data_IF_440970855383
#
_entry.id   IF_440970855383
#
_cell.length_a   1.000
_cell.length_b   1.000
_cell.length_c   1.000
_cell.angle_alpha   90.00
_cell.angle_beta   90.00
_cell.angle_gamma   90.00
#
_symmetry.space_group_name_H-M   'P 1'
#
loop_
_entity.id
_entity.type
_entity.pdbx_description
1 polymer ?
#
# COMPACT_ATOMS: atom_id res chain seq x y z
N UNK A 1 -58.11 33.17 17.71
CA UNK A 1 -56.93 33.70 17.27
C UNK A 1 -55.58 34.19 18.42
N UNK A 2 -56.38 34.40 19.83
CA UNK A 2 -55.57 34.51 21.06
C UNK A 2 -55.34 33.19 21.18
N UNK A 3 -56.30 32.04 21.24
CA UNK A 3 -55.28 30.79 21.80
C UNK A 3 -54.33 30.22 21.29
N UNK A 4 -54.44 30.79 19.61
CA UNK A 4 -52.79 30.46 18.90
C UNK A 4 -51.87 30.88 19.34
N UNK A 5 -51.92 32.22 19.25
CA UNK A 5 -51.09 33.62 19.84
C UNK A 5 -50.40 33.01 21.58
N UNK A 6 -51.29 31.72 22.30
CA UNK A 6 -50.74 31.71 23.32
C UNK A 6 -50.49 29.75 22.96
N UNK A 7 -50.43 29.40 22.35
CA UNK A 7 -49.91 28.35 21.90
C UNK A 7 -48.65 28.03 21.23
N UNK A 8 -48.43 29.25 20.27
CA UNK A 8 -46.96 29.88 20.18
C UNK A 8 -45.97 29.83 20.97
N UNK A 9 -46.29 30.86 22.23
CA UNK A 9 -45.62 31.44 22.80
C UNK A 9 -45.37 30.77 24.20
N UNK A 10 -46.31 29.56 24.49
CA UNK A 10 -45.83 28.38 25.42
C UNK A 10 -45.25 27.41 24.38
N UNK A 11 -45.30 26.97 23.37
CA UNK A 11 -44.48 25.72 22.23
C UNK A 11 -43.16 26.81 22.21
N UNK A 12 -43.16 27.51 21.63
CA UNK A 12 -41.87 28.06 21.14
C UNK A 12 -41.84 28.20 19.44
N UNK A 13 -43.05 28.10 19.18
CA UNK A 13 -42.99 27.21 17.92
C UNK A 13 -44.23 27.98 17.02
N UNK A 14 -44.02 28.53 15.98
CA UNK A 14 -44.66 29.04 14.92
C UNK A 14 -45.71 27.61 14.07
N UNK A 15 -45.57 26.93 13.80
CA UNK A 15 -45.62 25.65 13.43
C UNK A 15 -46.29 24.73 14.56
N UNK A 16 -47.42 24.57 15.11
CA UNK A 16 -47.12 23.58 16.31
C UNK A 16 -48.39 22.26 15.44
N UNK A 17 -49.33 22.78 14.51
CA UNK A 17 -50.51 21.46 13.81
C UNK A 17 -49.76 21.83 12.51
N UNK A 18 -50.12 20.80 11.54
CA UNK A 18 -50.26 20.40 10.34
C UNK A 18 -51.80 21.85 9.52
N UNK A 19 -52.08 21.85 10.16
CA UNK A 19 -53.25 23.25 9.78
C UNK A 19 -52.63 24.41 10.11
N UNK A 20 -51.51 24.78 10.80
CA UNK A 20 -50.99 26.20 10.87
C UNK A 20 -50.16 26.73 9.66
N UNK A 21 -49.67 25.74 8.76
CA UNK A 21 -49.06 25.54 7.93
C UNK A 21 -48.10 24.39 7.36
N UNK A 22 -49.04 23.63 6.35
CA UNK A 22 -48.51 22.24 5.93
C UNK A 22 -47.59 22.17 5.07
N UNK A 23 -47.22 23.20 4.22
CA UNK A 23 -46.07 23.29 3.24
C UNK A 23 -44.42 23.31 4.06
N UNK A 24 -44.68 24.20 5.02
CA UNK A 24 -43.98 24.51 6.27
C UNK A 24 -43.27 23.22 7.26
N UNK A 25 -44.57 22.49 7.35
CA UNK A 25 -44.33 21.75 8.60
C UNK A 25 -43.25 20.36 7.44
N UNK A 26 -44.09 20.28 6.43
CA UNK A 26 -43.34 18.82 5.48
C UNK A 26 -42.31 19.45 5.49
N UNK A 27 -41.49 20.44 5.07
CA UNK A 27 -40.29 20.82 4.69
C UNK A 27 -39.31 20.96 6.43
N UNK A 28 -39.71 21.15 7.17
CA UNK A 28 -39.10 21.34 8.69
C UNK A 28 -38.87 19.17 8.74
N UNK A 29 -39.96 18.84 9.14
CA UNK A 29 -40.07 17.20 8.98
C UNK A 29 -38.85 16.60 8.25
N UNK A 30 -38.45 17.37 7.22
CA UNK A 30 -38.25 16.71 5.78
C UNK A 30 -36.64 16.98 6.70
N UNK A 31 -36.35 18.50 6.46
CA UNK A 31 -35.04 19.06 7.29
C UNK A 31 -34.51 17.86 8.91
N UNK A 32 -35.45 17.81 9.15
CA UNK A 32 -35.29 17.15 10.52
C UNK A 32 -34.66 15.81 10.05
N UNK A 33 -35.30 15.07 9.89
CA UNK A 33 -35.09 13.40 8.71
C UNK A 33 -33.68 13.83 8.47
N UNK A 34 -32.90 14.74 7.68
CA UNK A 34 -31.70 14.87 7.26
C UNK A 34 -30.74 15.18 8.57
N UNK A 35 -31.37 15.75 9.56
CA UNK A 35 -30.56 15.83 10.75
C UNK A 35 -29.85 14.64 11.50
N UNK A 36 -31.01 14.20 11.56
CA UNK A 36 -30.90 13.32 12.44
C UNK A 36 -30.02 11.90 11.75
N UNK A 37 -30.51 11.79 10.53
CA UNK A 37 -29.94 11.11 8.97
C UNK A 37 -28.46 11.45 9.51
N UNK A 38 -27.85 12.65 9.70
CA UNK A 38 -26.25 13.00 9.67
C UNK A 38 -25.85 12.74 10.79
N UNK A 39 -26.21 12.77 12.35
CA UNK A 39 -25.95 12.89 13.44
C UNK A 39 -25.71 11.38 13.58
N UNK A 40 -26.64 10.53 12.97
CA UNK A 40 -26.29 9.14 12.78
C UNK A 40 -25.02 8.87 12.56
N UNK A 41 -24.74 9.64 11.16
CA UNK A 41 -23.62 9.03 10.22
C UNK A 41 -22.07 9.96 10.87
N UNK A 42 -22.83 10.84 11.56
CA UNK A 42 -20.99 11.72 12.27
C UNK A 42 -20.99 9.59 13.61
N UNK A 43 -21.93 9.72 14.20
CA UNK A 43 -21.60 8.69 15.00
C UNK A 43 -21.22 7.49 14.26
N UNK A 44 -21.65 6.74 12.83
CA UNK A 44 -20.78 6.13 12.46
C UNK A 44 -19.60 6.25 12.04
N UNK A 45 -19.10 7.54 11.72
CA UNK A 45 -17.82 7.47 11.04
C UNK A 45 -16.53 7.74 12.66
N UNK A 46 -17.01 8.19 13.55
CA UNK A 46 -16.23 7.82 14.69
C UNK A 46 -16.65 6.43 15.02
N UNK A 47 -17.36 5.45 15.00
CA UNK A 47 -17.09 4.10 15.03
C UNK A 47 -15.87 3.72 13.92
N UNK A 48 -16.16 4.00 13.00
CA UNK A 48 -15.58 3.64 12.10
C UNK A 48 -13.86 3.85 12.42
N UNK A 49 -13.90 5.29 12.84
CA UNK A 49 -12.18 5.93 13.60
C UNK A 49 -12.03 5.11 14.44
N UNK A 50 -12.82 4.75 15.29
CA UNK A 50 -12.44 3.93 16.55
C UNK A 50 -12.20 2.27 15.98
N UNK A 51 -12.85 1.57 15.21
CA UNK A 51 -12.24 0.32 14.85
C UNK A 51 -11.02 0.37 13.91
N UNK A 52 -10.66 1.27 13.33
CA UNK A 52 -8.98 1.78 12.50
C UNK A 52 -8.45 2.26 13.41
N UNK A 53 -8.04 2.90 14.53
CA UNK A 53 -7.37 3.12 15.74
C UNK A 53 -6.98 1.46 16.21
N UNK A 54 -8.11 0.70 16.39
CA UNK A 54 -7.62 -0.83 17.26
C UNK A 54 -6.74 -1.52 16.22
N UNK A 55 -7.14 -1.25 15.04
CA UNK A 55 -5.79 -1.86 13.84
C UNK A 55 -4.33 -1.22 13.77
N UNK A 56 -4.63 0.40 13.89
CA UNK A 56 -3.18 0.34 13.70
C UNK A 56 -2.81 0.54 14.91
N UNK A 57 -3.06 0.77 16.34
CA UNK A 57 -2.72 -0.02 17.49
C UNK A 57 -1.69 -1.29 17.33
N UNK A 58 -2.40 -2.34 16.64
CA UNK A 58 -1.88 -3.80 16.58
C UNK A 58 -0.97 -4.11 15.49
N UNK A 59 -1.34 -3.09 14.90
CA UNK A 59 0.61 -3.29 13.37
C UNK A 59 1.12 -2.25 14.11
N UNK A 60 1.07 -1.65 14.97
CA UNK A 60 2.36 -0.53 15.75
C UNK A 60 3.01 -1.94 16.39
N UNK A 61 2.67 -2.67 17.64
CA UNK A 61 2.66 -3.97 17.90
C UNK A 61 3.49 -4.81 17.22
N UNK A 62 3.10 -4.89 15.91
CA UNK A 62 3.48 -5.88 14.81
C UNK A 62 5.23 -5.25 14.22
N UNK A 63 5.02 -3.96 14.38
CA UNK A 63 6.34 -3.10 13.52
C UNK A 63 6.77 -3.30 14.41
N UNK A 64 6.81 -3.14 15.78
CA UNK A 64 7.84 -3.40 17.01
C UNK A 64 8.47 -5.08 17.33
N UNK A 65 7.57 -5.63 16.61
CA UNK A 65 8.36 -7.01 16.78
C UNK A 65 8.85 -7.33 15.32
N UNK A 66 9.10 -6.53 13.96
CA UNK A 66 9.50 -6.45 12.82
C UNK A 66 11.10 -5.87 13.15
N UNK A 67 10.91 -4.82 13.90
CA UNK A 67 12.51 -4.28 14.15
C UNK A 67 13.15 -5.04 15.08
N UNK A 68 12.59 -5.91 15.98
CA UNK A 68 13.46 -7.13 17.23
C UNK A 68 14.15 -7.92 16.21
N UNK A 69 13.37 -8.31 15.18
CA UNK A 69 13.48 -9.60 14.44
C UNK A 69 14.37 -9.37 13.14
N UNK A 70 14.30 -8.32 13.00
CA UNK A 70 15.59 -7.11 12.12
C UNK A 70 16.90 -7.13 12.79
N UNK A 71 16.75 -6.58 14.24
CA UNK A 71 18.07 -6.63 14.58
C UNK A 71 18.81 -8.16 15.15
N UNK A 72 17.74 -9.27 15.22
CA UNK A 72 17.83 -10.31 15.47
C UNK A 72 18.87 -11.26 14.23
N UNK A 73 18.02 -10.69 13.20
CA UNK A 73 19.17 -10.91 11.80
C UNK A 73 20.10 -10.05 11.28
N UNK A 74 20.43 -9.10 11.61
CA UNK A 74 21.44 -8.52 11.35
C UNK A 74 22.37 -8.99 12.57
N UNK A 75 22.15 -9.54 13.58
CA UNK A 75 22.88 -9.61 14.78
C UNK A 75 23.31 -11.18 14.06
N UNK A 76 22.96 -12.22 13.81
CA UNK A 76 22.85 -13.30 13.09
C UNK A 76 23.97 -13.58 11.78
N UNK A 77 24.19 -12.16 11.03
CA UNK A 77 24.50 -11.82 9.95
C UNK A 77 25.99 -12.12 10.25
N UNK A 78 26.18 -11.35 11.28
CA UNK A 78 27.64 -11.48 12.20
C UNK A 78 28.33 -12.97 12.34
N UNK A 79 28.86 -13.87 11.59
CA UNK A 79 28.72 -14.82 11.25
C UNK A 79 30.81 -15.27 12.37
N UNK A 80 31.11 -14.05 11.73
CA UNK A 80 32.65 -13.96 12.38
C UNK A 80 32.86 -13.61 13.85
N UNK A 81 31.50 -13.37 14.69
CA UNK A 81 31.80 -14.02 16.38
C UNK A 81 31.00 -14.59 16.21
N UNK A 82 29.40 -14.71 15.87
CA UNK A 82 28.47 -15.65 16.21
C UNK A 82 28.61 -17.54 15.78
N UNK A 83 29.03 -18.41 16.69
CA UNK A 83 28.88 -19.78 16.81
C UNK A 83 27.03 -20.26 16.31
N UNK A 84 27.06 -21.28 16.05
CA UNK A 84 25.76 -22.30 15.86
C UNK A 84 24.63 -22.25 16.71
N UNK A 85 25.42 -21.88 18.36
CA UNK A 85 24.44 -22.24 19.30
C UNK A 85 24.17 -20.24 19.29
N UNK A 86 24.63 -19.47 18.85
CA UNK A 86 24.28 -17.92 19.17
C UNK A 86 23.13 -17.87 17.83
N UNK A 87 23.38 -18.35 16.64
CA UNK A 87 22.62 -18.48 15.52
C UNK A 87 21.52 -19.06 15.55
N UNK A 88 21.26 -20.70 16.19
CA UNK A 88 19.80 -21.16 16.83
C UNK A 88 18.87 -20.76 17.81
N UNK A 89 19.38 -19.53 18.86
CA UNK A 89 19.10 -19.05 20.10
C UNK A 89 18.68 -17.24 19.17
N UNK A 90 19.23 -17.07 18.69
CA UNK A 90 18.66 -16.11 17.24
C UNK A 90 17.73 -16.28 16.80
N UNK A 91 17.44 -18.02 15.71
CA UNK A 91 16.32 -18.07 15.56
C UNK A 91 15.17 -18.58 16.39
N UNK A 92 15.21 -19.01 17.35
CA UNK A 92 14.43 -19.26 18.45
C UNK A 92 13.34 -17.90 18.79
N UNK A 93 14.28 -16.99 19.03
CA UNK A 93 13.77 -15.74 19.48
C UNK A 93 13.09 -14.70 17.96
N UNK A 94 13.27 -15.13 16.72
CA UNK A 94 12.84 -14.48 15.79
C UNK A 94 11.46 -15.45 15.50
N UNK A 95 11.20 -17.07 15.92
CA UNK A 95 10.17 -18.11 15.68
C UNK A 95 8.87 -17.71 16.88
N UNK A 96 9.74 -17.07 17.89
CA UNK A 96 8.81 -16.56 19.12
C UNK A 96 8.01 -14.85 18.87
N UNK A 97 8.31 -14.60 17.94
CA UNK A 97 8.31 -13.32 17.94
C UNK A 97 7.21 -13.37 16.41
N UNK A 98 7.79 -14.21 15.30
CA UNK A 98 6.51 -14.88 14.76
C UNK A 98 5.06 -15.75 14.92
N UNK A 99 5.28 -16.01 15.95
CA UNK A 99 3.79 -16.86 17.27
C UNK A 99 3.18 -15.85 17.02
N UNK A 100 4.03 -14.02 18.24
CA UNK A 100 3.55 -13.41 18.46
C UNK A 100 2.81 -12.46 17.67
N UNK A 101 3.27 -12.18 16.48
CA UNK A 101 3.03 -11.17 15.28
C UNK A 101 1.49 -12.30 14.65
N UNK A 102 1.71 -13.36 14.47
CA UNK A 102 0.45 -14.34 13.80
C UNK A 102 -0.39 -14.33 15.02
N UNK A 103 -0.23 -14.27 16.19
CA UNK A 103 -1.09 -14.42 17.00
C UNK A 103 -1.97 -12.87 17.38
N UNK A 104 -1.48 -11.70 17.19
CA UNK A 104 -2.18 -10.83 17.05
C UNK A 104 -2.22 -10.39 15.66
N UNK A 105 -2.25 -10.82 14.58
CA UNK A 105 -2.97 -10.59 13.31
C UNK A 105 -4.40 -11.29 13.53
N UNK A 106 -4.28 -12.61 14.17
CA UNK A 106 -5.43 -13.86 14.16
C UNK A 106 -6.57 -13.30 15.23
N UNK A 107 -6.02 -12.35 16.23
CA UNK A 107 -6.84 -12.07 17.21
C UNK A 107 -7.48 -10.77 17.51
N UNK A 108 -6.67 -9.86 16.18
CA UNK A 108 -6.85 -8.29 16.39
C UNK A 108 -8.74 -8.12 15.99
N UNK A 109 -9.94 -8.03 16.48
CA UNK A 109 -10.73 -7.83 16.35
C UNK A 109 -11.46 -6.05 17.15
N UNK A 110 -12.41 -6.13 16.09
CA UNK A 110 -13.91 -4.99 16.91
C UNK A 110 -14.71 -5.47 16.46
N UNK A 111 -15.36 -5.74 17.68
CA UNK A 111 -16.62 -6.61 17.95
C UNK A 111 -16.51 -8.19 17.47
N UNK A 112 -16.60 -8.39 16.73
CA UNK A 112 -17.17 -9.95 15.99
C UNK A 112 -16.45 -10.05 14.68
N UNK A 113 -15.79 -8.83 14.34
CA UNK A 113 -15.03 -8.75 12.82
C UNK A 113 -13.55 -8.71 13.20
N UNK A 114 -12.77 -9.69 12.54
CA UNK A 114 -11.59 -9.84 12.66
C UNK A 114 -10.84 -8.79 11.50
N UNK A 115 -9.70 -8.07 12.17
CA UNK A 115 -9.19 -6.89 11.20
C UNK A 115 -8.39 -7.07 10.40
N UNK A 116 -6.94 -7.94 10.67
CA UNK A 116 -6.08 -8.24 10.05
C UNK A 116 -5.14 -9.61 9.94
N UNK A 117 -6.64 -10.45 9.76
CA UNK A 117 -6.27 -12.00 9.08
C UNK A 117 -6.64 -12.67 7.70
N UNK A 118 -7.08 -11.11 6.82
CA UNK A 118 -7.33 -11.19 5.56
C UNK A 118 -8.87 -11.27 5.43
N UNK A 119 -9.73 -11.68 6.74
CA UNK A 119 -11.44 -11.93 6.44
C UNK A 119 -11.91 -10.34 6.43
N UNK A 120 -11.46 -9.54 6.34
CA UNK A 120 -12.08 -8.11 6.70
C UNK A 120 -11.71 -7.04 5.30
N UNK A 121 -10.37 -7.78 5.12
CA UNK A 121 -9.30 -7.13 3.67
C UNK A 121 -9.30 -8.11 2.71
N UNK A 122 -7.79 -7.62 1.88
CA UNK A 122 -7.24 -8.01 0.84
C UNK A 122 -6.21 -9.11 0.99
N UNK A 123 -6.15 -10.13 0.42
CA UNK A 123 -5.41 -11.56 0.43
C UNK A 123 -5.04 -11.80 -0.67
N UNK A 124 -4.07 -11.54 -1.74
CA UNK A 124 -3.45 -11.91 -2.44
C UNK A 124 -2.76 -13.39 -2.42
N UNK A 125 -3.15 -13.99 -3.25
CA UNK A 125 -2.60 -15.63 -3.27
C UNK A 125 -1.93 -16.15 -5.18
N UNK A 126 -1.04 -16.22 -4.81
CA UNK A 126 -0.02 -16.87 -6.09
C UNK A 126 -0.51 -18.15 -6.92
N UNK A 127 -1.27 -18.20 -8.06
CA UNK A 127 -1.95 -19.43 -8.66
C UNK A 127 -1.11 -19.84 -9.53
N UNK A 128 0.18 -19.14 -9.89
CA UNK A 128 0.78 -19.88 -11.17
C UNK A 128 2.39 -19.28 -10.67
N UNK A 129 2.76 -20.08 -9.58
CA UNK A 129 4.59 -20.10 -9.13
C UNK A 129 5.75 -19.91 -10.10
N UNK A 130 5.11 -20.87 -11.11
CA UNK A 130 6.10 -20.69 -12.38
C UNK A 130 6.93 -18.88 -12.83
N UNK A 131 5.85 -18.49 -13.22
CA UNK A 131 5.79 -16.72 -13.41
C UNK A 131 6.13 -15.96 -12.55
N UNK A 132 5.13 -15.74 -11.33
CA UNK A 132 5.27 -14.90 -10.02
C UNK A 132 5.78 -15.99 -8.50
N UNK A 133 6.55 -15.51 -8.16
CA UNK A 133 7.43 -15.75 -7.37
C UNK A 133 6.54 -15.21 -5.97
N UNK A 134 6.07 -13.92 -5.77
CA UNK A 134 5.37 -13.31 -4.40
C UNK A 134 4.39 -11.98 -5.10
N UNK A 135 3.58 -11.84 -4.33
CA UNK A 135 2.45 -11.20 -5.05
C UNK A 135 2.14 -10.47 -3.37
N UNK A 136 1.66 -9.08 -3.04
CA UNK A 136 1.60 -8.25 -2.47
C UNK A 136 0.57 -7.12 -2.90
N UNK A 137 -0.75 -6.93 -2.71
CA UNK A 137 -1.73 -5.78 -3.38
C UNK A 137 -2.32 -5.18 -1.76
N UNK A 138 -2.09 -3.93 -1.68
CA UNK A 138 -2.98 -2.71 -0.93
C UNK A 138 -4.53 -2.82 -1.07
N UNK A 139 -4.83 -1.65 -0.34
CA UNK A 139 -6.10 -1.48 -0.49
C UNK A 139 -7.00 -0.80 -1.65
N UNK A 140 -5.87 0.21 -2.43
CA UNK A 140 -5.66 0.43 -3.39
C UNK A 140 -5.33 -0.17 -4.85
N UNK A 141 -6.19 -0.68 -5.83
CA UNK A 141 -5.46 -0.38 -7.32
C UNK A 141 -5.60 0.41 -8.36
N UNK A 142 -4.99 1.16 -9.15
CA UNK A 142 -5.20 2.18 -9.89
C UNK A 142 -6.26 3.22 -9.52
N UNK A 143 -5.90 3.71 -8.22
CA UNK A 143 -6.79 4.48 -7.72
C UNK A 143 -8.45 4.33 -7.29
N UNK A 144 -8.75 3.15 -7.16
CA UNK A 144 -9.97 2.32 -6.82
C UNK A 144 -9.65 1.16 -5.76
N UNK A 145 -10.82 0.79 -4.74
CA UNK A 145 -11.00 0.01 -4.05
C UNK A 145 -10.74 -1.33 -4.76
N UNK A 146 -9.46 -2.23 -4.17
CA UNK A 146 -9.55 -3.83 -5.15
C UNK A 146 -10.94 -4.25 -4.57
N UNK A 147 -11.05 -5.18 -5.74
CA UNK A 147 -12.76 -6.15 -5.65
C UNK A 147 -11.69 -7.29 -5.86
N UNK A 148 -12.84 -8.54 -5.43
CA UNK A 148 -12.01 -9.69 -5.06
C UNK A 148 -11.87 -10.73 -6.91
N UNK A 149 -10.95 -10.62 -7.88
CA UNK A 149 -10.69 -11.51 -9.13
C UNK A 149 -9.29 -12.06 -9.25
N UNK A 150 -9.47 -12.37 -10.67
CA UNK A 150 -8.35 -13.03 -11.17
C UNK A 150 -7.08 -11.93 -11.55
N UNK A 151 -6.18 -12.30 -11.04
CA UNK A 151 -4.99 -11.44 -11.25
C UNK A 151 -3.56 -11.55 -12.82
N UNK A 152 -4.14 -11.11 -13.83
CA UNK A 152 -3.50 -11.72 -15.32
C UNK A 152 -2.10 -10.47 -15.10
N UNK A 153 -1.25 -10.72 -16.09
CA UNK A 153 0.01 -10.09 -16.14
C UNK A 153 0.09 -10.23 -17.67
N UNK A 154 0.76 -9.03 -18.90
CA UNK A 154 1.22 -8.48 -19.49
C UNK A 154 2.45 -8.13 -19.21
N UNK A 155 3.57 -8.62 -19.99
CA UNK A 155 4.95 -8.13 -19.77
C UNK A 155 5.30 -7.55 -21.22
N UNK A 156 5.16 -5.79 -21.01
CA UNK A 156 5.61 -5.07 -22.39
C UNK A 156 6.77 -4.83 -22.08
N UNK A 157 8.02 -4.52 -21.52
CA UNK A 157 9.06 -4.57 -21.73
C UNK A 157 9.68 -5.88 -20.77
N UNK A 158 10.70 -6.97 -20.86
CA UNK A 158 11.17 -7.98 -19.87
C UNK A 158 12.68 -7.28 -19.05
N UNK A 159 12.93 -7.15 -17.75
CA UNK A 159 13.98 -6.91 -17.26
C UNK A 159 15.37 -7.48 -17.94
N UNK A 160 16.30 -7.14 -18.06
CA UNK A 160 17.64 -7.84 -18.21
C UNK A 160 18.44 -7.69 -17.50
N UNK A 161 19.73 -7.82 -17.34
CA UNK A 161 21.05 -8.16 -16.79
C UNK A 161 22.06 -7.04 -17.35
N UNK A 162 22.65 -6.55 -16.69
CA UNK A 162 23.99 -5.55 -17.33
C UNK A 162 25.09 -6.63 -17.75
N UNK A 163 25.13 -6.69 -18.97
CA UNK A 163 26.39 -7.57 -19.36
C UNK A 163 27.52 -6.77 -20.14
N UNK A 164 28.64 -6.90 -20.14
CA UNK A 164 29.93 -6.49 -20.44
C UNK A 164 30.37 -7.81 -21.56
N UNK A 165 30.30 -7.72 -22.73
CA UNK A 165 31.14 -8.63 -23.51
C UNK A 165 32.62 -8.50 -23.73
N UNK A 166 33.46 -9.48 -23.24
CA UNK A 166 35.16 -9.03 -23.74
C UNK A 166 35.46 -8.99 -24.92
N UNK A 167 36.17 -8.83 -25.88
CA UNK A 167 36.17 -8.31 -27.01
C UNK A 167 37.75 -9.16 -27.54
N UNK A 168 38.20 -9.45 -26.09
CA UNK A 168 39.35 -10.30 -26.69
C UNK A 168 39.26 -12.10 -26.48
N UNK A 169 39.37 -12.21 -27.72
CA UNK A 169 39.22 -13.51 -28.16
C UNK A 169 40.57 -14.25 -27.82
N UNK A 170 40.29 -15.77 -27.19
CA UNK A 170 40.99 -17.05 -26.68
C UNK A 170 40.61 -18.45 -27.69
N UNK A 171 41.31 -19.19 -27.99
CA UNK A 171 40.94 -20.24 -28.28
C UNK A 171 40.43 -21.69 -27.23
N UNK A 172 40.93 -21.61 -26.28
CA UNK A 172 40.22 -22.30 -24.97
C UNK A 172 39.70 -21.21 -23.92
N UNK A 173 39.12 -21.55 -22.82
CA UNK A 173 38.99 -21.41 -21.50
C UNK A 173 40.49 -21.72 -20.55
N UNK A 174 41.58 -22.42 -21.26
CA UNK A 174 42.62 -22.98 -20.86
C UNK A 174 43.70 -21.81 -21.75
N UNK A 175 43.22 -21.45 -22.58
CA UNK A 175 44.16 -20.35 -23.13
C UNK A 175 45.02 -19.54 -21.89
N UNK A 176 46.35 -19.33 -22.35
CA UNK A 176 46.67 -18.19 -21.39
C UNK A 176 46.82 -16.96 -22.05
N UNK A 177 46.23 -15.78 -20.61
CA UNK A 177 45.99 -14.61 -20.99
C UNK A 177 47.43 -14.15 -21.90
N UNK A 178 48.08 -14.56 -21.84
CA UNK A 178 49.57 -13.84 -22.83
C UNK A 178 49.10 -14.13 -24.47
N UNK A 179 47.90 -14.95 -24.84
CA UNK A 179 47.64 -15.69 -25.97
C UNK A 179 46.18 -15.06 -26.69
N UNK A 180 46.40 -13.98 -25.80
CA UNK A 180 44.87 -13.26 -26.49
C UNK A 180 45.08 -12.80 -28.36
N UNK A 181 43.87 -13.17 -28.89
CA UNK A 181 43.51 -13.31 -30.29
C UNK A 181 44.89 -13.43 -31.24
N UNK A 182 45.19 -14.82 -30.63
CA UNK A 182 46.25 -15.50 -31.65
C UNK A 182 47.46 -15.02 -31.60
N UNK A 183 48.01 -14.15 -30.61
CA UNK A 183 49.64 -13.63 -30.59
C UNK A 183 49.92 -13.25 -28.99
N UNK A 184 50.92 -13.27 -28.92
CA UNK A 184 51.59 -12.67 -27.55
C UNK A 184 51.55 -11.71 -26.81
N UNK A 185 50.37 -11.22 -26.05
CA UNK A 185 50.58 -9.72 -26.10
C UNK A 185 49.89 -9.40 -24.19
N UNK A 186 51.14 -10.24 -23.42
CA UNK A 186 50.16 -9.91 -21.86
C UNK A 186 51.55 -9.87 -21.20
N UNK A 187 52.06 -9.03 -20.47
CA UNK A 187 52.08 -8.75 -19.40
C UNK A 187 51.08 -8.68 -18.50
N UNK A 188 50.83 -9.55 -17.70
CA UNK A 188 49.25 -9.39 -16.65
C UNK A 188 48.99 -8.03 -16.36
N UNK A 189 47.92 -7.89 -15.28
CA UNK A 189 47.59 -6.57 -15.04
C UNK A 189 46.26 -6.67 -13.79
N UNK A 190 45.91 -5.54 -14.05
CA UNK A 190 44.73 -5.02 -12.65
C UNK A 190 43.24 -5.13 -13.64
N UNK A 191 42.54 -6.05 -13.30
CA UNK A 191 40.94 -5.88 -13.67
C UNK A 191 40.23 -4.63 -12.33
N UNK A 192 39.24 -4.08 -12.95
CA UNK A 192 38.82 -3.67 -11.59
C UNK A 192 37.43 -3.53 -12.20
N UNK A 193 36.62 -4.47 -11.46
CA UNK A 193 34.86 -4.50 -11.45
C UNK A 193 34.44 -4.29 -10.30
N UNK A 194 33.24 -3.20 -10.94
CA UNK A 194 32.64 -2.66 -9.47
C UNK A 194 33.42 -2.06 -8.43
N UNK A 195 34.17 -1.63 -8.89
CA UNK A 195 35.40 -0.78 -7.50
C UNK A 195 36.43 -1.93 -7.02
N UNK A 196 36.27 -2.98 -7.34
CA UNK A 196 37.14 -4.60 -6.75
C UNK A 196 38.19 -4.91 -7.36
N UNK A 197 39.27 -4.96 -7.07
CA UNK A 197 40.70 -4.85 -8.04
C UNK A 197 41.10 -6.48 -7.72
N UNK A 198 41.56 -6.76 -8.93
CA UNK A 198 41.66 -8.81 -9.33
C UNK A 198 42.99 -8.34 -10.25
N UNK A 199 44.07 -8.74 -9.41
CA UNK A 199 45.49 -8.49 -9.92
C UNK A 199 45.80 -10.14 -11.13
N UNK A 200 45.71 -9.83 -12.47
CA UNK A 200 46.08 -11.22 -13.34
C UNK A 200 47.25 -11.01 -14.15
N UNK A 201 48.02 -12.35 -13.91
CA UNK A 201 49.53 -12.49 -14.84
C UNK A 201 49.19 -13.12 -16.29
N UNK A 202 49.84 -12.73 -16.55
CA UNK A 202 50.46 -13.35 -18.43
C UNK A 202 50.23 -14.76 -18.00
N UNK A 203 51.00 -15.51 -17.23
CA UNK A 203 50.74 -16.70 -17.37
C UNK A 203 49.20 -17.42 -16.66
N UNK A 204 48.64 -16.73 -16.17
CA UNK A 204 47.48 -17.11 -15.47
C UNK A 204 46.22 -17.44 -17.06
N UNK A 205 45.55 -18.58 -16.69
CA UNK A 205 44.65 -19.18 -17.31
C UNK A 205 43.23 -18.19 -17.56
N UNK A 206 42.66 -18.18 -18.48
CA UNK A 206 41.51 -17.14 -18.86
C UNK A 206 39.87 -17.93 -17.91
N UNK A 207 40.63 -19.01 -17.28
CA UNK A 207 39.70 -20.17 -16.34
C UNK A 207 39.66 -18.97 -15.35
N UNK A 208 41.64 -19.15 -14.82
CA UNK A 208 41.89 -18.67 -13.30
C UNK A 208 41.34 -17.32 -13.38
N UNK A 209 41.11 -16.36 -14.04
CA UNK A 209 40.38 -14.87 -14.55
C UNK A 209 39.18 -14.91 -13.63
N UNK A 210 38.14 -16.04 -14.77
CA UNK A 210 37.11 -16.18 -14.44
C UNK A 210 36.92 -16.78 -12.52
N UNK A 211 37.38 -17.63 -12.33
CA UNK A 211 37.37 -18.12 -11.01
C UNK A 211 37.69 -16.82 -9.86
N UNK A 212 38.50 -16.32 -9.85
CA UNK A 212 38.85 -15.17 -9.30
C UNK A 212 37.74 -13.93 -9.56
N UNK A 213 37.17 -13.64 -10.23
CA UNK A 213 35.91 -12.81 -11.10
C UNK A 213 34.67 -13.85 -9.60
N UNK A 214 34.42 -14.84 -10.10
CA UNK A 214 33.45 -15.58 -9.82
C UNK A 214 33.94 -15.12 -7.85
N UNK A 215 35.03 -15.39 -7.27
CA UNK A 215 35.13 -15.75 -5.61
C UNK A 215 34.96 -14.39 -5.48
N UNK A 216 34.57 -13.25 -6.18
CA UNK A 216 34.33 -11.79 -5.59
C UNK A 216 32.73 -11.19 -6.10
N UNK A 217 31.96 -12.03 -6.50
CA UNK A 217 30.32 -12.16 -6.88
C UNK A 217 29.92 -11.76 -5.82
N UNK A 218 29.68 -12.12 -4.55
CA UNK A 218 28.72 -11.62 -3.56
C UNK A 218 29.66 -10.12 -3.32
N UNK A 219 30.63 -9.19 -3.53
CA UNK A 219 30.80 -7.95 -3.07
C UNK A 219 30.91 -7.45 -4.63
N UNK A 220 31.13 -7.99 -5.89
CA UNK A 220 30.78 -6.82 -7.34
C UNK A 220 29.65 -6.93 -8.10
N UNK A 221 29.01 -8.12 -7.20
CA UNK A 221 27.03 -8.63 -7.45
C UNK A 221 27.55 -9.40 -9.45
N UNK A 222 28.90 -9.40 -9.80
CA UNK A 222 29.54 -9.53 -10.87
C UNK A 222 29.76 -10.99 -11.08
N UNK A 223 29.26 -11.98 -12.14
CA UNK A 223 29.93 -13.01 -12.91
C UNK A 223 30.40 -13.11 -13.69
N UNK A 224 31.40 -14.20 -13.58
CA UNK A 224 32.19 -14.01 -15.27
C UNK A 224 32.01 -15.55 -15.87
N UNK A 225 31.70 -15.69 -16.80
CA UNK A 225 31.82 -16.79 -17.78
C UNK A 225 32.52 -16.69 -19.12
N UNK A 226 33.12 -18.10 -19.82
CA UNK A 226 33.74 -17.82 -20.84
C UNK A 226 32.78 -18.53 -22.27
N UNK A 227 32.01 -17.81 -23.52
CA UNK A 227 31.25 -18.15 -24.07
C UNK A 227 31.98 -18.21 -25.24
N UNK A 228 31.60 -18.92 -26.29
CA UNK A 228 32.30 -19.52 -27.68
C UNK A 228 31.55 -19.33 -28.60
N UNK A 229 31.90 -18.98 -29.84
CA UNK A 229 31.36 -18.90 -30.61
C UNK A 229 32.13 -18.95 -31.90
N UNK A 230 32.15 -19.44 -32.80
CA UNK A 230 32.48 -19.55 -34.10
C UNK A 230 34.31 -20.22 -34.42
N UNK A 231 34.22 -20.84 -32.93
CA UNK A 231 35.80 -21.81 -32.75
C UNK A 231 36.48 -20.68 -31.42
N UNK A 232 36.35 -19.67 -31.51
CA UNK A 232 37.04 -18.66 -30.35
C UNK A 232 36.01 -18.24 -29.22
N UNK A 233 36.74 -17.96 -27.98
CA UNK A 233 35.83 -17.60 -26.93
C UNK A 233 36.06 -16.35 -26.34
N UNK A 234 35.00 -15.76 -25.83
CA UNK A 234 35.35 -14.49 -24.63
C UNK A 234 34.61 -14.48 -23.46
N UNK A 235 35.37 -13.55 -22.63
CA UNK A 235 34.61 -13.58 -21.24
C UNK A 235 33.66 -12.75 -21.19
N UNK A 236 32.53 -13.16 -20.72
CA UNK A 236 31.67 -12.50 -20.32
C UNK A 236 31.32 -12.13 -18.76
N UNK A 237 31.29 -10.74 -19.07
CA UNK A 237 30.60 -10.68 -17.11
C UNK A 237 29.18 -10.24 -17.15
N UNK A 238 28.49 -11.02 -16.48
CA UNK A 238 26.96 -10.38 -16.30
C UNK A 238 26.84 -10.24 -14.81
N UNK A 239 25.91 -9.19 -15.00
CA UNK A 239 25.27 -8.59 -13.39
C UNK A 239 24.22 -9.69 -12.92
N UNK A 240 24.27 -10.37 -11.76
CA UNK A 240 23.41 -11.56 -11.18
C UNK A 240 22.35 -10.60 -10.68
N UNK A 241 21.87 -9.78 -10.60
CA UNK A 241 20.65 -8.77 -10.73
C UNK A 241 19.94 -8.35 -11.60
N UNK A 242 19.06 -8.34 -12.00
CA UNK A 242 17.92 -7.73 -13.09
C UNK A 242 17.96 -6.20 -13.01
N UNK A 243 18.08 -5.31 -13.80
CA UNK A 243 16.94 -3.75 -13.89
C UNK A 243 18.22 -2.37 -13.78
N UNK A 244 17.71 -1.47 -14.16
CA UNK A 244 18.48 -0.52 -14.43
C UNK A 244 19.14 -0.22 -13.07
N UNK A 245 18.98 -0.52 -12.20
CA UNK A 245 19.34 -0.52 -10.73
C UNK A 245 21.22 -1.02 -10.56
N UNK A 246 20.97 -1.93 -11.62
CA UNK A 246 22.88 -3.02 -11.12
C UNK A 246 23.26 -2.64 -12.80
N UNK A 247 24.88 -2.09 -11.94
CA UNK A 247 25.37 -2.22 -13.75
C UNK A 247 26.66 -2.74 -13.40
N UNK A 248 27.57 -3.22 -14.39
CA UNK A 248 28.94 -3.53 -14.40
C UNK A 248 29.76 -2.86 -15.12
N UNK A 249 30.96 -1.98 -14.38
CA UNK A 249 31.89 -1.69 -14.64
C UNK A 249 33.20 -2.25 -14.67
N UNK A 250 33.47 -2.19 -15.66
CA UNK A 250 34.53 -3.10 -15.85
C UNK A 250 35.84 -2.14 -16.34
N UNK A 251 37.01 -2.16 -15.86
CA UNK A 251 37.95 -1.20 -16.26
C UNK A 251 39.47 -2.18 -16.20
N UNK A 252 40.75 -2.11 -16.62
CA UNK A 252 41.62 -3.09 -16.72
C UNK A 252 42.79 -1.78 -17.04
N UNK A 253 43.88 -2.33 -16.44
CA UNK A 253 45.37 -1.39 -16.45
C UNK A 253 46.47 -1.76 -17.66
N UNK A 254 45.82 -2.52 -18.30
CA UNK A 254 47.09 -3.47 -20.04
C UNK A 254 45.37 -3.55 -21.00
N UNK A 255 45.55 -2.70 -22.15
CA UNK A 255 44.72 -3.13 -22.98
C UNK A 255 45.01 -4.60 -23.34
N UNK A 256 44.09 -5.35 -23.51
CA UNK A 256 43.84 -6.81 -23.94
C UNK A 256 43.76 -8.15 -22.94
N UNK A 257 43.34 -7.23 -21.96
CA UNK A 257 43.64 -8.38 -21.38
C UNK A 257 42.05 -9.52 -21.79
N UNK A 258 40.97 -8.29 -21.60
CA UNK A 258 39.79 -9.24 -22.11
C UNK A 258 38.54 -7.87 -22.82
N UNK A 259 39.19 -6.75 -22.53
CA UNK A 259 38.38 -5.61 -23.27
C UNK A 259 39.09 -4.89 -24.53
N UNK A 260 38.71 -4.65 -25.62
CA UNK A 260 39.49 -3.99 -26.48
C UNK A 260 39.83 -2.39 -26.50
N UNK A 261 39.23 -1.74 -25.19
CA UNK A 261 40.02 -0.50 -24.37
C UNK A 261 39.93 -0.80 -22.78
N UNK A 262 40.28 0.39 -22.29
CA UNK A 262 40.83 0.51 -20.62
C UNK A 262 39.09 0.24 -20.21
N UNK A 263 38.33 0.37 -20.61
CA UNK A 263 36.77 0.32 -19.83
C UNK A 263 35.67 -0.25 -20.47
N UNK A 264 35.00 -0.39 -20.17
CA UNK A 264 33.38 -1.09 -20.57
C UNK A 264 32.15 -0.79 -19.06
N UNK A 265 31.22 -0.54 -20.05
CA UNK A 265 29.82 0.11 -18.53
C UNK A 265 28.76 -0.51 -19.23
N UNK A 266 27.76 -1.13 -18.82
CA UNK A 266 26.60 -1.87 -19.40
C UNK A 266 25.56 -1.31 -17.84
N UNK A 267 24.84 -0.94 -18.10
CA UNK A 267 23.28 -1.37 -17.24
C UNK A 267 21.84 -2.54 -17.85
N UNK A 268 21.47 -2.70 -16.68
CA UNK A 268 20.54 -3.81 -17.11
C UNK A 268 19.16 -2.88 -17.43
N UNK A 269 18.20 -3.38 -18.02
CA UNK A 269 16.72 -2.97 -18.03
C UNK A 269 15.99 -3.61 -17.07
N UNK A 270 14.64 -2.60 -16.57
CA UNK A 270 13.69 -2.91 -15.47
C UNK A 270 12.57 -3.24 -16.81
N UNK A 271 12.24 -4.52 -16.00
CA UNK A 271 10.91 -5.29 -16.36
C UNK A 271 9.75 -4.06 -16.05
N UNK A 272 8.63 -3.68 -17.36
CA UNK A 272 7.34 -3.17 -17.12
C UNK A 272 6.33 -4.02 -17.70
N UNK A 273 5.09 -4.13 -16.39
CA UNK A 273 4.16 -4.63 -16.77
C UNK A 273 2.66 -4.48 -16.47
N UNK A 274 1.96 -4.73 -17.57
CA UNK A 274 0.60 -4.32 -17.30
C UNK A 274 -0.01 -5.35 -16.41
N UNK A 275 -0.33 -5.31 -14.93
CA UNK A 275 -1.41 -5.81 -13.91
C UNK A 275 -2.75 -5.42 -14.30
N UNK A 276 -4.10 -6.55 -14.48
CA UNK A 276 -5.14 -6.92 -14.81
C UNK A 276 -5.92 -7.49 -13.78
N UNK A 277 -6.47 -6.86 -12.86
CA UNK A 277 -7.67 -7.70 -12.18
C UNK A 277 -9.12 -7.92 -12.50
N UNK A 278 -9.56 -8.88 -12.91
CA UNK A 278 -10.87 -9.12 -14.18
C UNK A 278 -11.89 -9.46 -12.60
N UNK A 279 -12.63 -8.45 -12.20
CA UNK A 279 -13.82 -9.01 -11.31
C UNK A 279 -15.19 -9.38 -12.36
N UNK A 280 -16.17 -9.22 -11.19
CA UNK A 280 -17.67 -9.40 -11.91
C UNK A 280 -17.77 -8.01 -12.38
N UNK A 281 -17.39 -6.91 -11.83
CA UNK A 281 -17.88 -5.12 -12.18
C UNK A 281 -17.12 -4.77 -13.57
N UNK A 282 -15.79 -5.62 -13.97
CA UNK A 282 -15.24 -5.23 -15.04
C UNK A 282 -13.59 -5.46 -14.46
N UNK A 283 -12.61 -5.17 -15.95
CA UNK A 283 -11.35 -5.26 -15.62
C UNK A 283 -10.64 -3.72 -15.22
N UNK A 284 -9.98 -3.75 -14.12
CA UNK A 284 -9.03 -2.89 -14.15
C UNK A 284 -7.54 -3.07 -14.51
N UNK A 285 -6.66 -2.02 -14.94
CA UNK A 285 -5.26 -2.47 -15.20
C UNK A 285 -4.39 -1.08 -14.61
N UNK A 286 -3.50 -2.06 -14.23
CA UNK A 286 -1.95 -0.73 -13.80
C UNK A 286 -0.83 -1.04 -14.66
N UNK A 287 -0.23 0.33 -14.21
CA UNK A 287 0.98 -0.30 -15.06
C UNK A 287 2.33 -0.35 -13.76
N UNK A 288 2.86 -1.65 -13.80
CA UNK A 288 4.12 -1.56 -13.25
C UNK A 288 5.53 -2.15 -13.62
N UNK A 289 6.29 -0.94 -12.76
CA UNK A 289 7.99 -0.52 -13.21
C UNK A 289 8.29 -1.08 -12.17
N UNK A 290 9.80 -1.92 -12.79
CA UNK A 290 10.99 -2.53 -12.04
C UNK A 290 11.55 -1.33 -11.28
N UNK A 291 12.59 -1.93 -10.52
CA UNK A 291 13.61 -0.86 -10.14
C UNK A 291 13.04 0.43 -9.26
N UNK A 292 12.01 0.13 -8.83
CA UNK A 292 11.81 1.64 -8.05
C UNK A 292 11.95 2.38 -6.95
N UNK A 293 12.49 1.47 -5.91
CA UNK A 293 13.77 1.88 -4.88
C UNK A 293 15.59 1.34 -5.05
N UNK A 294 15.73 2.16 -4.52
CA UNK A 294 17.40 1.92 -4.50
C UNK A 294 17.28 0.08 -3.79
N UNK A 295 18.31 -0.76 -4.89
CA UNK A 295 18.67 -2.05 -4.53
C UNK A 295 17.35 -3.00 -4.96
N UNK A 296 16.08 -2.37 -5.46
CA UNK A 296 14.89 -3.23 -6.03
C UNK A 296 15.87 -3.94 -6.96
N UNK A 297 15.19 -5.64 -7.20
CA UNK A 297 15.10 -6.13 -9.00
C UNK A 297 14.41 -5.51 -9.91
N UNK A 298 14.89 -5.31 -11.22
CA UNK A 298 14.46 -5.44 -12.09
C UNK A 298 12.78 -6.02 -11.96
N UNK A 299 13.44 -7.35 -11.92
CA UNK A 299 11.76 -8.41 -11.61
C UNK A 299 10.71 -8.01 -10.39
N UNK A 300 11.15 -7.26 -9.38
CA UNK A 300 10.35 -6.32 -8.73
C UNK A 300 9.56 -5.68 -8.80
N UNK A 301 8.47 -5.59 -9.99
CA UNK A 301 7.78 -4.51 -10.23
C UNK A 301 6.24 -3.90 -9.18
N UNK A 302 6.28 -2.62 -9.12
CA UNK A 302 5.42 -2.29 -8.16
C UNK A 302 4.60 -0.91 -8.89
N UNK A 303 3.54 -0.44 -8.98
CA UNK A 303 2.48 0.41 -9.34
C UNK A 303 3.00 1.80 -8.13
N UNK A 304 2.13 2.93 -8.46
CA UNK A 304 2.40 4.14 -7.71
C UNK A 304 1.57 3.98 -6.10
N UNK A 305 0.63 2.68 -6.16
CA UNK A 305 0.06 2.95 -4.40
C UNK A 305 0.77 1.81 -3.92
N UNK A 306 1.58 1.27 -3.95
CA UNK A 306 2.80 0.14 -3.52
C UNK A 306 2.31 -0.77 -3.49
N UNK A 307 1.17 -1.65 -4.42
CA UNK A 307 1.27 -2.86 -4.90
C UNK A 307 2.61 -3.34 -5.62
N UNK A 308 2.64 -4.82 -5.20
CA UNK A 308 4.29 -5.21 -5.87
C UNK A 308 4.17 -6.87 -5.70
N UNK A 309 4.54 -7.07 -7.66
CA UNK A 309 4.40 -8.04 -8.16
C UNK A 309 6.12 -8.57 -7.84
N UNK A 310 6.52 -9.54 -7.48
CA UNK A 310 8.37 -10.24 -8.19
C UNK A 310 7.59 -11.32 -8.72
N UNK A 311 7.92 -11.26 -10.29
CA UNK A 311 8.42 -12.16 -11.22
C UNK A 311 9.79 -13.07 -11.08
N UNK A 312 9.05 -14.41 -11.50
CA UNK A 312 10.25 -15.35 -11.82
C UNK A 312 11.21 -15.03 -13.19
N UNK A 313 11.91 -15.67 -13.20
CA UNK A 313 13.33 -15.37 -14.93
C UNK A 313 12.00 -16.18 -15.82
N UNK A 314 11.18 -17.24 -15.55
CA UNK A 314 10.28 -17.45 -16.47
C UNK A 314 8.90 -16.70 -16.49
N UNK A 315 8.75 -15.78 -15.56
CA UNK A 315 7.48 -14.79 -15.83
C UNK A 315 8.06 -13.40 -16.20
N UNK A 316 9.59 -13.63 -16.55
CA UNK A 316 10.00 -12.06 -17.55
C UNK A 316 10.20 -12.19 -19.15
N UNK A 317 9.49 -12.57 -19.47
CA UNK A 317 9.09 -12.85 -20.85
C UNK A 317 7.94 -12.02 -21.41
N UNK A 318 8.33 -11.22 -22.58
CA UNK A 318 7.17 -10.56 -23.62
C UNK A 318 6.43 -11.47 -24.65
N UNK A 319 6.51 -12.89 -24.43
CA UNK A 319 5.87 -13.58 -24.86
C UNK A 319 4.35 -13.58 -23.78
N UNK A 320 4.24 -13.15 -22.86
CA UNK A 320 3.33 -13.25 -21.81
C UNK A 320 2.24 -12.41 -21.92
N UNK A 321 0.92 -13.02 -22.25
CA UNK A 321 0.37 -11.57 -22.51
C UNK A 321 -1.36 -12.56 -22.06
N UNK A 322 -2.18 -11.32 -20.54
CA UNK A 322 -2.95 -11.96 -20.52
C UNK A 322 -3.19 -13.29 -19.67
N UNK A 323 -1.68 -13.62 -18.96
CA UNK A 323 -1.65 -15.01 -17.86
C UNK A 323 -1.95 -14.55 -16.89
N UNK A 324 -3.03 -15.48 -16.28
CA UNK A 324 -3.49 -15.69 -15.19
C UNK A 324 -2.44 -16.02 -14.33
N UNK A 325 -2.21 -15.59 -13.07
CA UNK A 325 -0.85 -15.70 -12.14
C UNK A 325 -1.04 -15.57 -10.45
N UNK A 326 -2.14 -14.92 -10.63
CA UNK A 326 -2.81 -15.05 -8.85
C UNK A 326 -4.58 -14.70 -8.63
N UNK A 327 -4.50 -14.76 -7.68
CA UNK A 327 -5.98 -14.27 -7.30
C UNK A 327 -5.96 -13.35 -6.87
N UNK A 328 -6.88 -12.46 -6.41
CA UNK A 328 -7.14 -11.80 -4.81
C UNK A 328 -8.78 -11.66 -4.57
N UNK A 329 -8.50 -12.11 -3.17
CA UNK A 329 -10.13 -11.73 -2.03
C UNK A 329 -10.11 -10.83 -1.60
N UNK A 330 -10.52 -9.61 -2.29
CA UNK A 330 -11.10 -8.27 -1.62
C UNK A 330 -12.01 -8.40 -0.32
N UNK A 331 -11.95 -8.50 0.61
CA UNK A 331 -13.41 -7.86 1.48
C UNK A 331 -12.96 -6.86 1.86
N UNK A 332 -14.25 -5.58 1.69
CA UNK A 332 -14.00 -4.37 2.44
C UNK A 332 -14.78 -4.07 3.32
N UNK A 333 -14.09 -2.97 4.30
CA UNK A 333 -15.23 -2.68 5.08
C UNK A 333 -15.88 -1.32 4.90
N UNK A 334 -17.35 -1.36 4.99
CA UNK A 334 -18.35 -0.29 4.46
C UNK A 334 -19.29 0.09 5.44
N UNK A 335 -18.71 1.72 5.39
CA UNK A 335 -19.21 2.46 6.52
C UNK A 335 -20.39 3.58 6.10
N UNK A 336 -21.04 3.46 5.94
CA UNK A 336 -22.25 4.79 5.87
C UNK A 336 -22.09 6.14 6.83
N UNK A 337 -21.55 6.66 5.91
CA UNK A 337 -20.96 7.67 6.15
C UNK A 337 -21.68 8.91 5.87
N UNK A 338 -22.88 9.35 5.43
CA UNK A 338 -23.86 10.08 5.28
C UNK A 338 -25.35 10.06 5.49
N UNK A 339 -26.27 10.53 5.19
CA UNK A 339 -27.58 10.94 5.75
C UNK A 339 -28.38 10.12 4.38
N UNK A 340 -27.67 9.91 3.36
CA UNK A 340 -28.77 9.31 2.37
C UNK A 340 -28.32 7.84 1.57
N UNK A 341 -28.81 7.13 0.92
CA UNK A 341 -28.21 5.51 0.67
C UNK A 341 -27.53 6.36 -0.26
N UNK A 342 -26.24 5.45 -0.27
CA UNK A 342 -25.11 5.00 -0.77
C UNK A 342 -24.04 6.26 -0.68
N UNK A 343 -24.28 6.79 0.41
CA UNK A 343 -23.11 7.34 0.77
C UNK A 343 -22.12 7.09 1.84
N UNK A 344 -21.46 5.90 1.63
CA UNK A 344 -20.91 5.21 2.26
C UNK A 344 -18.91 5.07 1.74
N UNK A 345 -17.83 5.26 2.62
CA UNK A 345 -16.86 5.20 2.53
C UNK A 345 -16.47 3.73 2.65
N UNK A 346 -15.41 3.59 1.93
CA UNK A 346 -15.06 1.74 1.77
C UNK A 346 -13.45 1.62 2.56
N UNK A 347 -12.96 0.78 3.26
CA UNK A 347 -11.41 0.53 3.31
C UNK A 347 -11.07 -0.98 3.60
N UNK A 348 -10.11 -1.50 3.34
CA UNK A 348 -9.76 -2.45 2.86
C UNK A 348 -8.80 -3.03 3.90
N UNK A 349 -8.63 -3.67 4.45
CA UNK A 349 -7.02 -4.05 5.82
C UNK A 349 -6.72 -5.31 4.79
N UNK A 350 -5.40 -5.44 4.78
CA UNK A 350 -4.20 -6.13 4.00
C UNK A 350 -4.29 -7.44 5.09
N UNK A 351 -3.93 -8.64 4.32
CA UNK A 351 -3.29 -9.89 5.52
C UNK A 351 -2.01 -9.54 5.73
N UNK A 352 -2.08 -9.35 7.34
CA UNK A 352 -0.66 -9.27 8.39
C UNK A 352 -0.08 -10.23 8.28
N UNK A 353 -0.88 -11.83 8.17
CA UNK A 353 -0.09 -12.74 9.20
C UNK A 353 1.41 -13.07 8.22
N UNK A 354 2.42 -13.84 8.76
CA UNK A 354 3.34 -13.79 9.04
C UNK A 354 3.71 -14.50 7.65
N UNK A 355 2.63 -15.33 6.36
CA UNK A 355 2.42 -15.95 5.56
C UNK A 355 2.33 -14.99 4.34
N UNK A 356 1.73 -14.09 4.47
CA UNK A 356 1.44 -13.39 3.50
C UNK A 356 2.74 -11.93 3.48
N UNK A 357 3.56 -11.89 4.79
CA UNK A 357 4.46 -10.62 4.42
C UNK A 357 5.78 -11.36 3.97
N UNK A 358 6.31 -10.39 3.05
CA UNK A 358 7.61 -10.74 3.11
C UNK A 358 8.02 -10.54 1.64
N UNK A 359 6.43 -11.75 0.75
CA UNK A 359 6.32 -12.50 -0.41
C UNK A 359 7.19 -11.90 -1.60
N UNK A 360 7.63 -10.70 -1.48
CA UNK A 360 7.87 -9.96 -2.97
C UNK A 360 9.51 -9.60 -2.35
N UNK A 361 10.71 -9.91 -1.68
CA UNK A 361 11.64 -9.48 -0.79
C UNK A 361 12.76 -10.63 -1.97
N UNK A 362 11.72 -11.62 -1.62
CA UNK A 362 13.11 -13.19 -2.11
C UNK A 362 11.89 -14.07 -2.64
N UNK A 363 12.18 -14.59 -3.92
CA UNK A 363 11.58 -15.46 -4.79
C UNK A 363 11.31 -17.16 -3.69
N UNK A 364 10.39 -17.13 -3.52
CA UNK A 364 9.78 -18.12 -2.49
C UNK A 364 9.78 -18.15 -1.57
N UNK A 365 9.83 -16.67 -0.68
CA UNK A 365 10.28 -16.34 0.60
C UNK A 365 9.40 -15.72 1.43
N UNK A 366 8.42 -16.09 2.76
CA UNK A 366 8.19 -15.06 3.07
C UNK A 366 8.23 -15.22 4.66
N UNK A 367 7.71 -14.13 5.60
CA UNK A 367 8.47 -13.69 7.07
C UNK A 367 8.05 -15.34 7.92
N UNK A 368 7.26 -15.94 7.72
CA UNK A 368 7.02 -17.08 8.00
C UNK A 368 7.97 -18.52 8.01
N UNK A 369 9.29 -18.42 6.80
CA UNK A 369 10.17 -19.51 5.50
C UNK A 369 11.39 -18.59 6.52
N UNK A 370 11.27 -17.69 7.16
CA UNK A 370 12.99 -17.07 7.34
C UNK A 370 13.80 -17.81 8.04
N UNK A 371 15.03 -18.27 7.85
CA UNK A 371 16.18 -18.62 8.84
C UNK A 371 17.54 -18.34 8.44
N UNK A 372 17.96 -17.65 9.96
CA UNK A 372 18.84 -16.74 10.23
C UNK A 372 20.11 -18.03 10.32
N UNK A 373 20.25 -19.29 10.55
CA UNK A 373 21.47 -20.05 11.02
C UNK A 373 22.63 -20.10 10.12
N UNK A 374 22.17 -19.53 9.46
CA UNK A 374 23.64 -19.27 8.10
C UNK A 374 23.39 -17.93 7.43
N UNK A 375 24.83 -16.91 7.17
CA UNK A 375 25.31 -16.32 6.60
C UNK A 375 23.71 -15.61 5.48
N UNK A 376 23.56 -16.51 4.75
CA UNK A 376 23.09 -16.22 3.54
C UNK A 376 21.47 -16.24 3.74
N UNK A 377 21.15 -17.01 5.19
CA UNK A 377 19.71 -17.14 5.48
C UNK A 377 19.31 -16.08 6.17
N UNK A 378 20.35 -15.27 6.86
CA UNK A 378 20.51 -13.94 7.71
C UNK A 378 20.34 -13.04 7.22
N UNK A 379 20.82 -12.97 5.43
CA UNK A 379 20.73 -11.27 4.60
C UNK A 379 19.44 -11.50 3.92
N UNK A 380 19.19 -12.83 3.83
CA UNK A 380 17.69 -13.08 2.82
C UNK A 380 16.35 -12.66 3.91
N UNK A 381 16.83 -12.75 5.63
CA UNK A 381 15.98 -12.63 6.22
C UNK A 381 16.13 -11.40 6.58
N UNK A 382 16.78 -10.39 6.28
CA UNK A 382 17.08 -8.76 6.39
C UNK A 382 16.19 -8.28 5.53
N UNK A 383 16.23 -8.99 4.41
CA UNK A 383 15.47 -8.44 2.74
C UNK A 383 13.97 -8.94 3.09
N UNK A 384 13.60 -9.76 3.88
CA UNK A 384 12.33 -9.98 4.10
C UNK A 384 11.37 -9.64 4.90
N UNK A 385 12.16 -9.28 6.01
CA UNK A 385 12.11 -8.32 7.61
C UNK A 385 11.97 -6.89 6.85
N UNK A 386 12.30 -6.12 5.69
CA UNK A 386 12.51 -5.20 5.52
C UNK A 386 11.32 -4.65 5.01
N UNK A 387 10.80 -5.67 3.72
CA UNK A 387 10.01 -5.34 2.93
C UNK A 387 8.43 -6.07 3.69
N UNK A 388 8.37 -6.84 4.69
CA UNK A 388 7.66 -6.85 5.44
C UNK A 388 7.21 -5.36 6.68
N UNK A 389 8.15 -4.44 6.80
CA UNK A 389 8.07 -3.04 7.57
C UNK A 389 7.56 -2.62 6.22
N UNK A 390 8.09 -2.49 5.40
CA UNK A 390 7.36 -1.68 4.03
C UNK A 390 5.81 -1.32 4.01
N UNK A 391 5.53 -2.85 4.11
CA UNK A 391 4.32 -3.43 4.09
C UNK A 391 3.09 -2.54 5.11
N UNK A 392 3.49 -3.02 6.02
CA UNK A 392 2.83 -2.52 7.34
C UNK A 392 3.09 -1.14 7.28
N UNK A 393 3.74 -0.52 7.17
CA UNK A 393 4.08 1.29 7.28
C UNK A 393 3.51 1.79 6.06
N UNK A 394 3.06 0.80 5.11
CA UNK A 394 2.15 1.29 4.09
C UNK A 394 0.75 1.58 4.31
N UNK A 395 0.61 0.53 4.82
CA UNK A 395 -0.67 -0.34 5.42
C UNK A 395 -1.23 0.99 5.95
N UNK A 396 0.06 1.44 7.23
CA UNK A 396 -0.55 2.66 7.96
C UNK A 396 -0.55 3.38 7.97
N UNK A 397 -0.16 4.14 6.68
CA UNK A 397 0.14 5.14 6.09
C UNK A 397 -1.64 5.22 5.60
N UNK A 398 -1.93 3.89 4.90
CA UNK A 398 -3.19 4.20 4.14
C UNK A 398 -4.24 4.43 4.97
N UNK A 399 -4.27 3.45 6.51
CA UNK A 399 -5.40 3.48 7.35
C UNK A 399 -5.56 5.60 7.86
N UNK A 400 -4.32 5.75 8.05
CA UNK A 400 -4.07 7.05 8.63
C UNK A 400 -4.50 8.13 7.82
N UNK A 401 -4.17 7.90 6.31
CA UNK A 401 -4.66 8.85 5.09
C UNK A 401 -6.31 8.69 5.11
N UNK A 402 -6.98 7.63 5.10
CA UNK A 402 -8.30 7.29 5.22
C UNK A 402 -9.16 8.05 6.53
N UNK A 403 -8.80 8.15 7.73
CA UNK A 403 -8.89 8.55 8.89
C UNK A 403 -9.01 10.15 9.06
N UNK A 404 -8.12 10.66 8.32
CA UNK A 404 -7.82 12.03 8.18
C UNK A 404 -8.43 12.48 7.13
N UNK A 405 -8.25 12.06 6.05
CA UNK A 405 -8.57 12.87 4.93
C UNK A 405 -10.49 12.17 4.31
N UNK A 406 -10.45 11.07 5.15
CA UNK A 406 -12.68 11.03 4.98
C UNK A 406 -12.98 10.98 5.55
N UNK A 407 -12.38 10.24 6.72
CA UNK A 407 -13.59 9.92 8.22
C UNK A 407 -13.80 11.43 8.62
N UNK A 408 -12.64 12.04 9.25
CA UNK A 408 -12.49 13.16 10.03
C UNK A 408 -13.47 14.51 9.06
N UNK A 409 -12.44 14.79 7.81
CA UNK A 409 -13.26 15.55 6.81
C UNK A 409 -14.54 15.59 6.59
N UNK A 410 -15.17 14.23 6.47
CA UNK A 410 -16.55 13.82 6.44
C UNK A 410 -17.28 14.63 7.41
N UNK A 411 -16.85 14.21 8.95
CA UNK A 411 -17.45 14.22 10.26
C UNK A 411 -17.42 15.73 10.35
N UNK A 412 -16.84 16.57 9.80
CA UNK A 412 -16.76 18.26 9.99
C UNK A 412 -17.26 18.71 9.05
N UNK A 413 -17.47 18.32 7.75
CA UNK A 413 -18.72 18.95 6.92
C UNK A 413 -19.97 18.16 6.79
N UNK A 414 -19.70 17.35 8.02
CA UNK A 414 -21.48 16.41 8.48
C UNK A 414 -22.07 17.81 9.67
N UNK A 415 -21.17 17.74 10.36
CA UNK A 415 -21.46 18.60 11.73
C UNK A 415 -21.84 20.37 11.28
N UNK A 416 -21.12 21.16 10.18
CA UNK A 416 -21.41 22.39 9.16
C UNK A 416 -22.85 22.30 8.89
N UNK A 417 -23.28 20.90 7.88
CA UNK A 417 -24.30 21.11 7.45
C UNK A 417 -25.34 20.53 7.89
N UNK A 418 -25.52 20.30 9.70
CA UNK A 418 -26.10 19.65 10.96
C UNK A 418 -26.42 21.43 11.15
N UNK A 419 -25.84 21.86 11.82
CA UNK A 419 -25.80 23.06 12.21
C UNK A 419 -26.67 24.05 10.89
N UNK A 420 -26.50 24.83 9.66
CA UNK A 420 -26.88 24.81 8.57
C UNK A 420 -28.39 24.48 8.70
N UNK A 421 -28.74 23.46 8.97
CA UNK A 421 -30.00 22.98 8.30
C UNK A 421 -31.12 22.76 9.87
N UNK A 422 -30.07 23.00 10.65
CA UNK A 422 -30.98 23.24 12.24
C UNK A 422 -31.13 24.87 11.63
N UNK A 423 -30.16 25.66 11.72
CA UNK A 423 -30.26 27.17 11.48
C UNK A 423 -32.07 27.45 10.68
N UNK A 424 -31.65 26.41 9.96
CA UNK A 424 -33.21 26.77 8.56
C UNK A 424 -34.24 26.59 9.00
N UNK A 425 -34.11 25.26 9.76
CA UNK A 425 -35.49 24.21 10.10
C UNK A 425 -36.18 25.50 11.35
N UNK A 426 -35.13 25.97 12.40
CA UNK A 426 -35.42 27.12 13.78
C UNK A 426 -35.95 28.43 12.62
N UNK A 427 -35.44 29.02 11.76
CA UNK A 427 -36.22 30.09 11.01
C UNK A 427 -37.65 29.57 10.41
N UNK A 428 -37.81 28.01 9.51
CA UNK A 428 -39.69 27.88 9.25
C UNK A 428 -40.16 27.40 10.51
N UNK A 429 -39.70 27.04 11.78
CA UNK A 429 -40.56 26.64 12.84
C UNK A 429 -40.72 27.33 14.09
N UNK A 430 -39.41 27.97 14.01
CA UNK A 430 -39.68 28.73 15.33
C UNK A 430 -40.61 30.24 15.55
N UNK A 431 -40.81 30.46 16.56
CA UNK A 431 -41.62 31.42 16.45
C UNK A 431 -40.67 33.14 16.97
N UNK A 432 -40.87 33.95 16.13
CA UNK A 432 -40.19 35.73 17.02
C UNK A 432 -40.83 36.01 18.00
N UNK A 433 -40.38 35.43 19.51
CA UNK A 433 -41.13 35.94 20.43
C UNK A 433 -41.72 36.81 20.62
N UNK A 434 -40.67 38.46 20.19
CA UNK A 434 -40.99 39.70 20.15
C UNK A 434 -41.98 39.85 19.22
N UNK A 435 -42.49 39.23 17.94
CA UNK A 435 -43.55 39.81 17.69
C UNK A 435 -44.57 39.15 17.95
N UNK A 436 -44.69 37.73 18.32
CA UNK A 436 -45.98 37.32 18.68
C UNK A 436 -46.41 37.77 20.08
N UNK A 437 -45.55 38.57 20.74
CA UNK A 437 -46.03 38.88 22.16
C UNK A 437 -46.59 40.44 21.62
N UNK A 438 -46.13 40.78 20.57
CA UNK A 438 -46.48 41.65 19.96
C UNK A 438 -48.33 41.28 19.54
N UNK A 439 -48.26 40.76 18.85
CA UNK A 439 -49.46 40.44 18.37
C UNK A 439 -50.25 39.28 19.66
N UNK A 440 -49.88 39.36 20.26
CA UNK A 440 -50.72 38.68 21.75
C UNK A 440 -51.51 39.88 22.61
N UNK A 441 -50.61 40.60 22.36
CA UNK A 441 -50.59 41.83 23.62
C UNK A 441 -52.02 42.96 22.67
N UNK A 442 -51.80 43.06 21.28
CA UNK A 442 -52.85 43.53 20.37
C UNK A 442 -53.92 42.80 20.42
N UNK A 443 -53.83 41.45 20.67
CA UNK A 443 -55.18 40.43 20.42
C UNK A 443 -56.10 40.52 21.65
N UNK A 444 -55.32 40.60 23.31
CA UNK A 444 -55.57 40.78 23.85
C UNK A 444 -56.49 42.57 24.27
N UNK A 445 -55.84 43.46 23.84
CA UNK A 445 -56.98 45.30 24.01
C UNK A 445 -57.88 44.90 22.70
N UNK A 446 -57.78 44.41 21.60
CA UNK A 446 -58.80 44.07 20.73
C UNK A 446 -59.71 43.35 21.40
N UNK A 447 -59.37 42.39 22.24
CA UNK A 447 -60.84 41.29 22.78
C UNK A 447 -61.25 42.37 23.92
N UNK A 448 -60.54 42.97 24.89
CA UNK A 448 -61.01 44.23 25.45
C UNK A 448 -62.00 45.25 24.96
N UNK A 449 -61.39 45.58 23.95
CA UNK A 449 -62.31 46.58 23.26
C UNK A 449 -63.17 46.27 22.74
N UNK A 450 -63.61 45.05 22.11
CA UNK A 450 -64.73 44.43 21.23
C UNK A 450 -65.73 43.78 22.32
N UNK A 451 -65.10 43.16 23.75
CA UNK A 451 -65.94 43.17 25.15
C UNK A 451 -66.89 44.88 25.77
N UNK A 452 -65.85 45.73 25.27
CA UNK A 452 -66.19 47.08 25.76
C UNK A 452 -67.55 47.56 24.60
N UNK A 453 -67.36 47.48 23.37
CA UNK A 453 -68.28 47.56 21.89
C UNK A 453 -69.65 46.96 22.46
N UNK A 454 -69.73 45.91 22.66
CA UNK A 454 -70.55 45.06 22.92
C UNK A 454 -71.41 44.77 24.39
N UNK A 455 -70.67 45.73 25.03
CA UNK A 455 -71.42 45.85 25.88
C UNK A 455 -72.27 47.49 26.10
N UNK A 456 -71.38 48.55 25.06
CA UNK A 456 -72.04 49.22 24.73
C UNK A 456 -73.36 49.27 23.92
N UNK A 457 -73.17 48.37 23.03
CA UNK A 457 -74.55 48.10 22.13
C UNK A 457 -75.33 47.43 22.48
N UNK A 458 -74.91 46.42 23.87
CA UNK A 458 -76.49 45.81 24.39
C UNK A 458 -76.84 46.98 25.33
N UNK A 459 -76.44 48.23 25.93
CA UNK A 459 -77.27 49.29 26.57
C UNK A 459 -77.46 50.12 25.64
N UNK A 460 -77.49 50.10 24.22
CA UNK A 460 -77.87 51.41 23.45
C UNK A 460 -79.58 50.95 23.47
N UNK A 461 -80.69 50.12 22.92
CA UNK A 461 -81.76 49.16 23.35
C UNK A 461 -82.27 49.98 24.66
N UNK A 462 -81.80 49.86 25.81
CA UNK A 462 -82.33 50.48 26.62
C UNK A 462 -82.18 51.64 27.35
N UNK A 463 -82.32 52.73 26.02
CA UNK A 463 -82.23 53.90 26.23
C UNK A 463 -83.40 54.59 25.05
N UNK A 464 -84.07 53.70 24.67
CA UNK A 464 -85.25 54.06 23.76
C UNK A 464 -85.87 53.44 24.61
#
# INVERSE_FOLDING_TARGET
MFARSIERLSSGMRINRGADDPAGLIISENLRAQMVGMSQAVSNAQDAASLLKTAEGSLDEIHNLLRTMRQLAVHASNTGVNDLTALQADQTQIRSALESLNRIAEQTQFGTKKLLDGTAGISAQVTDTAKLAGIFIGSTFNGAIVQSGDVTITVNTAATRAQVLGTATYASVNASISTVNGGSNGAGGTVVINGQSITVSGNDTVQTLIDRINALTSVTGVSAMFSVANGSGVVVLTQVNYGANFSVQANQSASLLFLSGNSSSSTGVDAVVTVQVTTSAGVTSALFTGGRAAGDSGLKVKDGYGNTLLLTEAGNSTTISGARVAVVSAQSLVFQIGANSGQTARVALSDVRASQLGTTAVAGMNLNSIDVTTLQGAQNAIKVIDEAISQISQLRGNIGAFQKNVLESTMRSLNVARENLAASESAIRDTNVAEEVMNYTKLQILQQAGMAVLAQANAAPQMV
#
